data_IF_134412985253
#
_entry.id   IF_134412985253
#
_cell.length_a   1.000
_cell.length_b   1.000
_cell.length_c   1.000
_cell.angle_alpha   90.00
_cell.angle_beta   90.00
_cell.angle_gamma   90.00
#
_symmetry.space_group_name_H-M   'P 1'
#
loop_
_entity.id
_entity.type
_entity.pdbx_description
1 polymer ?
#
# COMPACT_ATOMS: atom_id res chain seq x y z
N UNK A 1 -11.37 -3.01 8.30
CA UNK A 1 -12.67 -2.90 7.39
C UNK A 1 -12.79 -2.90 6.32
N UNK A 2 -12.13 -4.04 5.17
CA UNK A 2 -12.48 -4.54 3.72
C UNK A 2 -12.71 -5.38 3.51
N UNK A 3 -12.76 -6.28 4.23
CA UNK A 3 -13.12 -7.95 4.56
C UNK A 3 -14.34 -7.63 3.61
N UNK A 4 -15.13 -7.31 3.99
CA UNK A 4 -16.65 -7.44 3.56
C UNK A 4 -17.06 -6.68 1.85
N UNK A 5 -16.23 -5.82 1.83
CA UNK A 5 -15.76 -5.40 0.14
C UNK A 5 -15.69 -6.54 -0.79
N UNK A 6 -13.94 -7.14 0.03
CA UNK A 6 -13.35 -8.39 -0.82
C UNK A 6 -14.37 -9.46 -1.05
N UNK A 7 -15.23 -9.31 -0.19
CA UNK A 7 -16.35 -10.78 -0.16
C UNK A 7 -17.25 -10.78 -1.59
N UNK A 8 -17.68 -9.65 -1.76
CA UNK A 8 -18.55 -9.40 -2.72
C UNK A 8 -17.34 -9.57 -3.95
N UNK A 9 -16.50 -9.42 -4.21
CA UNK A 9 -15.11 -9.44 -5.27
C UNK A 9 -14.74 -10.87 -5.58
N UNK A 10 -14.90 -11.31 -4.48
CA UNK A 10 -14.60 -13.00 -4.20
C UNK A 10 -15.66 -13.83 -4.84
N UNK A 11 -17.09 -13.33 -4.23
CA UNK A 11 -17.94 -14.11 -4.98
C UNK A 11 -18.47 -13.71 -6.45
N UNK A 12 -17.67 -12.97 -7.17
CA UNK A 12 -17.85 -12.50 -8.52
C UNK A 12 -16.73 -13.11 -9.72
N UNK A 13 -15.78 -13.17 -8.97
CA UNK A 13 -14.21 -13.17 -9.02
C UNK A 13 -13.40 -14.85 -8.71
N UNK A 14 -12.80 -15.50 -9.47
CA UNK A 14 -11.80 -16.32 -8.95
C UNK A 14 -10.77 -15.44 -7.79
N UNK A 15 -10.54 -15.63 -6.84
CA UNK A 15 -9.68 -15.11 -5.87
C UNK A 15 -8.18 -15.17 -6.20
N UNK A 16 -7.62 -16.42 -7.21
CA UNK A 16 -6.45 -16.31 -7.76
C UNK A 16 -6.53 -15.06 -8.96
N UNK A 17 -7.57 -14.14 -9.23
CA UNK A 17 -7.99 -13.55 -10.36
C UNK A 17 -7.29 -12.01 -9.74
N UNK A 18 -7.30 -11.65 -8.59
CA UNK A 18 -7.35 -10.57 -7.45
C UNK A 18 -6.15 -10.57 -6.42
N UNK A 19 -5.04 -9.92 -6.91
CA UNK A 19 -4.16 -9.29 -6.33
C UNK A 19 -4.43 -8.28 -4.92
N UNK A 20 -4.14 -8.28 -3.84
CA UNK A 20 -3.71 -7.14 -2.55
C UNK A 20 -2.74 -7.09 -2.57
N UNK A 21 -2.33 -5.40 -2.49
CA UNK A 21 -1.30 -4.92 -2.41
C UNK A 21 -1.55 -3.79 -1.48
N UNK A 22 -0.38 -4.15 -0.49
CA UNK A 22 -0.55 -3.16 0.71
C UNK A 22 0.31 -2.10 0.18
N UNK A 23 -0.26 -0.85 0.44
CA UNK A 23 0.03 0.46 0.42
C UNK A 23 1.50 0.69 0.72
N UNK A 24 1.77 0.16 1.74
CA UNK A 24 3.32 0.19 2.55
C UNK A 24 4.55 -0.66 2.31
N UNK A 25 4.23 -1.47 1.63
CA UNK A 25 4.98 -2.83 0.55
C UNK A 25 5.18 -1.44 -0.78
N UNK A 26 4.13 -0.34 -1.70
CA UNK A 26 4.39 0.43 -2.53
C UNK A 26 5.65 1.14 -1.83
N UNK A 27 5.48 1.57 -1.29
CA UNK A 27 6.39 2.90 0.22
C UNK A 27 7.59 2.51 0.13
N UNK A 28 7.43 1.26 1.03
CA UNK A 28 9.39 0.58 1.94
C UNK A 28 9.67 -0.43 1.00
N UNK A 29 9.19 -0.68 0.63
CA UNK A 29 9.51 -2.40 -0.67
C UNK A 29 9.25 -2.19 -1.79
N UNK A 30 9.02 -0.68 -2.89
CA UNK A 30 8.47 -0.90 -4.09
C UNK A 30 9.23 -1.82 -5.23
N UNK A 31 10.30 -2.32 -5.40
CA UNK A 31 11.00 -2.66 -6.50
C UNK A 31 10.21 -4.40 -5.94
N UNK A 32 9.94 -5.14 -5.03
CA UNK A 32 9.40 -6.08 -4.47
C UNK A 32 7.74 -6.16 -5.04
N UNK A 33 6.97 -5.20 -4.23
CA UNK A 33 5.69 -4.98 -4.88
C UNK A 33 4.88 -4.78 -6.26
N UNK A 34 6.30 -4.22 -7.11
CA UNK A 34 5.99 -4.19 -8.39
C UNK A 34 6.48 -4.84 -9.06
N UNK A 35 7.41 -5.83 -8.43
CA UNK A 35 7.91 -7.11 -9.16
C UNK A 35 6.88 -7.92 -8.91
N UNK A 36 6.34 -8.49 -7.64
CA UNK A 36 5.07 -9.21 -7.82
C UNK A 36 3.99 -9.01 -8.59
N UNK A 37 3.46 -7.70 -8.78
CA UNK A 37 2.31 -7.41 -9.88
C UNK A 37 2.68 -7.29 -10.79
N UNK A 38 3.88 -7.46 -11.37
CA UNK A 38 4.33 -7.44 -12.81
C UNK A 38 4.05 -8.96 -13.27
N UNK A 39 4.85 -9.95 -12.31
CA UNK A 39 4.65 -11.77 -11.95
C UNK A 39 3.27 -12.33 -12.35
N UNK A 40 2.36 -10.94 -11.41
CA UNK A 40 0.86 -11.42 -11.04
C UNK A 40 -0.22 -11.59 -12.90
N UNK A 41 0.31 -10.37 -13.30
CA UNK A 41 0.21 -9.67 -14.49
C UNK A 41 0.95 -10.56 -15.45
N UNK A 42 1.63 -11.59 -15.11
CA UNK A 42 1.49 -12.19 -16.25
C UNK A 42 3.21 -11.60 -17.14
N UNK A 43 3.52 -10.53 -16.80
CA UNK A 43 4.22 -9.71 -17.68
C UNK A 43 5.80 -10.22 -17.75
N UNK A 44 7.06 -9.80 -18.77
CA UNK A 44 8.07 -10.29 -18.07
C UNK A 44 8.85 -9.72 -17.37
N UNK A 45 10.14 -9.97 -16.45
CA UNK A 45 10.92 -9.95 -15.80
C UNK A 45 11.40 -8.38 -15.60
N UNK A 46 11.25 -7.22 -15.06
CA UNK A 46 11.88 -6.33 -15.13
C UNK A 46 12.58 -5.95 -13.90
N UNK A 47 13.75 -5.15 -13.90
CA UNK A 47 14.36 -4.46 -12.86
C UNK A 47 14.40 -3.06 -12.37
N UNK A 48 13.07 -2.97 -11.62
CA UNK A 48 12.65 -1.79 -10.97
C UNK A 48 13.77 -0.78 -10.38
N UNK A 49 14.96 -1.49 -10.21
CA UNK A 49 15.69 -0.94 -8.78
C UNK A 49 15.86 0.74 -9.39
N UNK A 50 16.29 1.16 -10.28
CA UNK A 50 16.44 2.25 -11.61
C UNK A 50 15.83 3.11 -11.37
N UNK A 51 14.25 2.71 -11.86
CA UNK A 51 13.06 3.41 -11.40
C UNK A 51 12.85 3.99 -10.44
N UNK A 52 12.81 3.07 -9.26
CA UNK A 52 12.95 3.35 -7.91
C UNK A 52 13.20 4.63 -7.08
N UNK A 53 14.87 4.35 -7.82
CA UNK A 53 15.79 4.84 -6.98
C UNK A 53 15.97 6.41 -7.51
N UNK A 54 14.49 6.98 -8.38
CA UNK A 54 14.68 8.08 -9.11
C UNK A 54 13.72 9.09 -8.52
N UNK A 55 13.07 8.71 -7.55
CA UNK A 55 11.86 9.08 -6.10
C UNK A 55 10.49 8.99 -6.53
N UNK A 56 9.92 9.82 -6.35
CA UNK A 56 8.21 9.54 -6.27
C UNK A 56 8.03 11.23 -7.31
N UNK A 57 7.08 10.58 -8.29
CA UNK A 57 6.05 11.43 -8.68
C UNK A 57 4.69 11.68 -8.39
N UNK A 58 4.05 12.95 -8.66
CA UNK A 58 2.95 13.19 -8.33
C UNK A 58 2.76 13.36 -6.81
N UNK A 59 3.38 13.99 -6.01
CA UNK A 59 3.39 13.55 -4.66
C UNK A 59 2.88 14.89 -4.06
N UNK A 60 1.63 14.92 -3.09
CA UNK A 60 0.73 15.90 -2.63
C UNK A 60 0.09 17.19 -3.38
N UNK A 61 -0.54 16.48 -4.33
CA UNK A 61 -1.06 17.55 -5.15
C UNK A 61 -0.73 18.29 -6.08
N UNK A 62 0.58 18.24 -6.85
CA UNK A 62 0.93 18.22 -8.11
C UNK A 62 2.31 19.32 -8.45
N UNK A 63 3.19 18.91 -7.99
CA UNK A 63 4.65 19.31 -7.89
C UNK A 63 4.67 19.18 -9.58
N UNK A 64 3.81 18.35 -10.13
CA UNK A 64 4.17 18.09 -11.82
C UNK A 64 4.43 16.59 -12.35
N UNK A 65 3.99 15.89 -13.01
CA UNK A 65 3.76 14.09 -13.47
C UNK A 65 5.52 14.27 -13.79
N UNK A 66 6.09 15.34 -14.32
CA UNK A 66 7.63 15.15 -14.81
C UNK A 66 8.63 15.56 -13.62
N UNK A 67 8.38 16.19 -12.50
CA UNK A 67 9.07 16.01 -11.31
C UNK A 67 9.52 14.82 -10.49
N UNK A 68 9.97 14.04 -10.41
CA UNK A 68 10.52 13.47 -8.72
C UNK A 68 10.61 14.13 -7.96
N UNK A 69 10.22 13.79 -7.27
CA UNK A 69 10.58 14.11 -5.63
C UNK A 69 11.34 12.99 -5.00
N UNK A 70 12.09 13.43 -4.23
CA UNK A 70 13.22 12.41 -3.45
C UNK A 70 12.55 11.93 -2.35
N UNK A 71 13.20 10.66 -1.61
CA UNK A 71 12.35 9.90 -0.94
C UNK A 71 12.66 10.58 0.66
N UNK A 72 13.68 11.08 1.01
CA UNK A 72 13.85 12.43 1.94
C UNK A 72 13.02 13.90 1.84
N UNK A 73 12.78 14.14 1.10
CA UNK A 73 11.69 15.58 0.50
C UNK A 73 10.36 15.15 1.24
N UNK A 74 10.12 13.98 0.30
CA UNK A 74 8.78 13.25 0.84
C UNK A 74 8.29 12.58 2.60
N UNK A 75 9.58 12.21 2.65
CA UNK A 75 9.24 11.86 4.30
C UNK A 75 9.46 12.68 5.36
N UNK A 76 10.11 14.00 5.06
CA UNK A 76 9.94 15.07 5.68
C UNK A 76 8.86 15.83 5.55
N UNK A 77 8.34 16.37 4.41
CA UNK A 77 6.86 16.55 4.24
C UNK A 77 5.37 15.74 5.53
N UNK A 78 5.99 14.54 4.83
CA UNK A 78 4.77 13.58 6.15
C UNK A 78 4.65 14.12 7.24
N UNK A 79 5.82 14.57 7.68
CA UNK A 79 6.34 14.50 9.14
C UNK A 79 5.52 15.67 9.50
N UNK A 80 5.17 16.48 8.75
CA UNK A 80 4.74 17.84 9.20
C UNK A 80 3.06 17.61 8.62
N UNK A 81 2.44 16.79 8.12
CA UNK A 81 0.85 16.06 7.81
C UNK A 81 0.26 15.67 8.58
N UNK A 82 1.18 15.52 10.30
CA UNK A 82 0.34 14.41 10.77
C UNK A 82 -0.61 15.10 11.85
N UNK A 83 -1.45 14.97 11.96
CA UNK A 83 -2.58 15.69 13.00
C UNK A 83 -2.30 14.57 13.87
N UNK A 84 -2.23 15.57 15.36
CA UNK A 84 -1.99 14.85 16.71
C UNK A 84 -3.12 13.85 17.13
N UNK A 85 -3.86 12.78 16.87
CA UNK A 85 -4.11 12.32 17.22
C UNK A 85 -3.45 11.84 19.10
N UNK A 86 -4.26 11.40 20.41
CA UNK A 86 -4.31 11.32 21.33
C UNK A 86 -3.74 9.66 21.68
N UNK A 87 -2.17 9.60 22.44
CA UNK A 87 -1.86 7.90 22.10
C UNK A 87 -3.37 7.01 22.57
N UNK A 88 -4.11 7.57 23.55
CA UNK A 88 -5.31 6.74 23.93
C UNK A 88 -6.10 6.63 22.67
N UNK A 89 -6.36 7.43 21.89
CA UNK A 89 -7.60 7.54 20.74
C UNK A 89 -6.42 6.70 19.69
N UNK A 90 -5.29 7.03 19.46
CA UNK A 90 -4.84 5.85 18.32
C UNK A 90 -4.82 4.24 18.51
N UNK A 91 -4.63 3.88 20.18
CA UNK A 91 -4.85 2.57 21.09
C UNK A 91 -6.44 2.47 20.49
N UNK A 92 -7.45 3.12 20.60
CA UNK A 92 -8.54 2.60 20.21
C UNK A 92 -8.75 2.37 19.00
N UNK A 93 -8.51 2.98 18.03
CA UNK A 93 -8.68 3.25 16.48
C UNK A 93 -7.86 1.45 16.14
N UNK A 94 -7.08 1.29 16.93
CA UNK A 94 -6.12 0.12 16.44
C UNK A 94 -6.80 -1.11 17.19
N UNK A 95 -7.23 -1.36 18.37
CA UNK A 95 -8.30 -2.56 18.63
C UNK A 95 -9.74 -2.47 18.13
N UNK A 96 -10.06 -1.40 17.47
CA UNK A 96 -11.14 -1.55 16.77
C UNK A 96 -10.86 -1.74 15.39
N UNK A 97 -9.64 -2.34 15.04
CA UNK A 97 -9.76 -2.26 13.44
C UNK A 97 -8.60 -3.53 13.44
N UNK A 98 -8.51 -4.24 14.23
CA UNK A 98 -7.48 -4.96 14.76
C UNK A 98 -8.81 -6.66 14.31
N UNK A 99 -9.39 -6.73 14.18
CA UNK A 99 -10.87 -7.95 14.28
C UNK A 99 -10.80 -8.08 12.94
N UNK A 100 -10.88 -6.46 12.26
CA UNK A 100 -11.46 -6.72 10.87
C UNK A 100 -10.21 -6.58 10.22
N UNK A 101 -9.07 -6.57 10.17
CA UNK A 101 -8.02 -7.03 9.41
C UNK A 101 -7.64 -7.88 10.10
N UNK A 102 -7.55 -8.52 10.84
CA UNK A 102 -7.51 -10.21 11.42
C UNK A 102 -8.33 -11.08 10.22
N UNK A 103 -9.56 -10.81 9.59
CA UNK A 103 -11.01 -11.14 8.89
C UNK A 103 -9.93 -11.00 7.58
N UNK A 104 -9.52 -9.83 7.19
CA UNK A 104 -9.30 -9.45 6.17
C UNK A 104 -8.18 -10.71 5.75
N UNK A 105 -7.00 -10.54 6.46
CA UNK A 105 -5.74 -11.37 6.22
C UNK A 105 -6.18 -12.81 5.79
N UNK A 106 -7.23 -13.21 6.86
CA UNK A 106 -7.56 -14.53 6.88
C UNK A 106 -8.34 -14.98 5.30
N UNK A 107 -8.84 -13.77 4.44
CA UNK A 107 -9.83 -14.15 3.34
C UNK A 107 -8.67 -13.56 2.58
N UNK A 108 -7.71 -13.09 2.27
CA UNK A 108 -7.02 -12.94 1.37
C UNK A 108 -5.84 -13.59 1.34
N UNK A 109 -5.21 -14.06 2.24
CA UNK A 109 -3.88 -14.49 2.75
C UNK A 109 -2.96 -13.57 2.62
N UNK A 110 -3.14 -12.31 3.08
CA UNK A 110 -2.37 -11.46 2.41
C UNK A 110 -2.28 -10.56 4.07
N UNK A 111 -1.60 -10.35 4.58
CA UNK A 111 -0.54 -9.60 5.53
C UNK A 111 -0.03 -8.04 5.27
N UNK A 112 -0.90 -6.91 5.78
CA UNK A 112 -0.44 -5.75 5.59
C UNK A 112 0.51 -5.47 7.07
N UNK A 113 1.12 -4.26 6.87
CA UNK A 113 1.75 -3.81 8.22
C UNK A 113 0.95 -2.64 8.75
N UNK A 114 -0.32 -3.16 9.49
CA UNK A 114 -1.37 -1.61 9.37
C UNK A 114 -1.15 -2.26 11.66
#
# INVERSE_FOLDING_TARGET
MYAAQVEWWYAAFPSQDITLICTEDLKYNTTKAMGDLSDFLGLPTFDYTDIVSEGMYNVKGHQGYDKAVSWEEEQEAEKNDTIPLSAEFRKELQVFFDEHNERLFALTGTRCPW
#
